data_IF_228089293028
#
_entry.id   IF_228089293028
#
_cell.length_a   1.000
_cell.length_b   1.000
_cell.length_c   1.000
_cell.angle_alpha   90.00
_cell.angle_beta   90.00
_cell.angle_gamma   90.00
#
_symmetry.space_group_name_H-M   'P 1'
#
loop_
_entity.id
_entity.type
_entity.pdbx_description
1 polymer ?
#
# COMPACT_ATOMS: atom_id res chain seq x y z
N UNK A 1 -17.16 9.50 -11.59
CA UNK A 1 -16.44 8.75 -11.29
C UNK A 1 -15.22 8.45 -10.70
N UNK A 2 -14.71 8.69 -9.83
CA UNK A 2 -13.10 8.70 -9.43
C UNK A 2 -12.42 7.19 -9.61
N UNK A 3 -11.71 7.03 -10.41
CA UNK A 3 -11.40 5.74 -11.02
C UNK A 3 -10.56 4.73 -9.96
N UNK A 4 -10.36 3.90 -10.09
CA UNK A 4 -9.12 3.15 -8.98
C UNK A 4 -7.92 3.41 -9.13
N UNK A 5 -7.61 3.81 -10.05
CA UNK A 5 -6.71 4.71 -10.24
C UNK A 5 -6.29 5.88 -9.96
N UNK A 6 -7.54 6.58 -9.36
CA UNK A 6 -7.32 7.63 -8.73
C UNK A 6 -6.87 7.73 -7.22
N UNK A 7 -7.39 6.54 -6.74
CA UNK A 7 -7.42 6.04 -4.93
C UNK A 7 -6.07 5.77 -5.17
N UNK A 8 -5.77 5.10 -5.78
CA UNK A 8 -4.62 4.26 -5.76
C UNK A 8 -3.41 5.89 -5.76
N UNK A 9 -3.91 6.60 -6.26
CA UNK A 9 -2.18 7.70 -6.19
C UNK A 9 -2.59 8.24 -4.50
N UNK A 10 -3.95 8.46 -4.33
CA UNK A 10 -4.40 8.88 -2.78
C UNK A 10 -3.34 8.25 -1.85
N UNK A 11 -3.60 6.76 -2.05
CA UNK A 11 -2.54 6.42 -0.94
C UNK A 11 -1.60 6.68 -1.49
N UNK A 12 -0.52 6.50 -2.30
CA UNK A 12 0.93 6.84 -2.93
C UNK A 12 1.31 7.66 -2.46
N UNK A 13 0.48 8.69 -2.33
CA UNK A 13 1.48 10.00 -1.45
C UNK A 13 1.24 9.86 0.47
N UNK A 14 0.50 8.85 0.40
CA UNK A 14 0.64 8.53 1.69
C UNK A 14 1.68 7.59 1.87
N UNK A 15 2.42 7.11 1.02
CA UNK A 15 3.75 6.30 1.09
C UNK A 15 4.86 7.25 1.08
N UNK A 16 5.61 6.51 1.93
CA UNK A 16 7.29 7.37 1.81
C UNK A 16 7.93 6.42 1.69
N UNK A 17 9.31 6.31 0.99
CA UNK A 17 10.74 5.57 1.03
C UNK A 17 11.39 5.04 2.43
N UNK A 18 11.06 4.60 2.95
CA UNK A 18 11.99 4.06 4.05
C UNK A 18 13.68 3.31 3.77
N UNK A 19 14.96 3.87 4.21
CA UNK A 19 15.91 3.09 4.57
C UNK A 19 15.90 1.44 4.81
N UNK A 20 14.54 1.72 5.81
CA UNK A 20 14.52 -0.21 6.42
C UNK A 20 13.69 -0.80 5.46
N UNK A 21 13.28 -1.73 6.23
CA UNK A 21 12.64 -3.56 5.31
C UNK A 21 10.78 -2.78 5.57
N UNK A 22 10.31 -2.18 4.08
CA UNK A 22 9.04 -2.03 3.77
C UNK A 22 8.19 -2.72 3.65
N UNK A 23 6.88 -1.83 3.59
CA UNK A 23 5.52 -2.94 3.26
C UNK A 23 6.10 -4.40 2.33
N UNK A 24 5.49 -4.87 2.92
CA UNK A 24 5.16 -6.59 1.76
C UNK A 24 4.09 -6.40 0.86
N UNK A 25 4.06 -7.14 -0.20
CA UNK A 25 3.55 -7.05 -1.37
C UNK A 25 2.25 -8.08 -1.29
N UNK A 26 2.00 -9.29 -0.56
CA UNK A 26 1.12 -10.10 -0.09
C UNK A 26 1.16 -11.79 0.52
N UNK A 27 1.47 -11.62 1.83
CA UNK A 27 1.49 -13.02 2.84
C UNK A 27 0.29 -13.28 3.78
N UNK A 28 -0.48 -14.03 3.89
CA UNK A 28 -1.10 -13.92 5.31
C UNK A 28 -0.56 -14.48 6.49
N UNK A 29 -0.91 -13.68 7.56
CA UNK A 29 -2.47 -13.31 7.61
C UNK A 29 -2.92 -11.81 7.03
N UNK A 30 -3.42 -11.13 6.87
CA UNK A 30 -4.61 -9.96 6.47
C UNK A 30 -3.65 -8.91 7.64
N UNK A 31 -3.17 -8.00 7.04
CA UNK A 31 -2.34 -6.84 7.68
C UNK A 31 -1.75 -6.18 6.96
N UNK A 32 -3.03 -4.59 6.79
CA UNK A 32 -2.71 -3.46 5.85
C UNK A 32 -1.33 -2.85 6.32
N UNK A 33 -0.58 -2.89 7.65
CA UNK A 33 0.31 -2.05 8.24
C UNK A 33 1.54 -3.14 7.82
N UNK A 34 1.32 -4.78 7.14
CA UNK A 34 3.20 -4.97 6.74
C UNK A 34 2.73 -5.28 5.35
N UNK A 35 1.42 -5.07 4.98
CA UNK A 35 1.01 -5.41 3.37
C UNK A 35 1.06 -4.21 2.71
N UNK A 36 1.11 -3.83 1.45
CA UNK A 36 1.09 -2.55 0.84
C UNK A 36 -0.58 -2.98 0.29
N UNK A 37 -0.94 -3.81 -0.19
CA UNK A 37 -1.84 -4.28 -1.15
C UNK A 37 -2.84 -4.22 -0.03
N UNK A 38 -2.91 -4.61 0.97
CA UNK A 38 -4.11 -4.71 1.99
C UNK A 38 -4.10 -3.43 2.68
N UNK A 39 -2.90 -2.47 2.60
CA UNK A 39 -3.46 -1.39 3.19
C UNK A 39 -4.18 -0.55 1.58
N UNK A 40 -4.15 -1.06 0.60
CA UNK A 40 -4.58 -0.30 -0.71
C UNK A 40 -6.60 -0.72 -0.27
N UNK A 41 -6.50 -2.00 -0.31
CA UNK A 41 -7.65 -2.41 0.48
C UNK A 41 -8.62 -1.82 1.52
N UNK A 42 -7.96 -1.96 2.99
CA UNK A 42 -8.35 -0.90 3.75
C UNK A 42 -8.76 0.68 3.80
N UNK A 43 -7.67 1.33 2.51
CA UNK A 43 -7.94 2.44 1.88
C UNK A 43 -9.18 2.42 1.68
N UNK A 44 -9.42 1.48 0.48
CA UNK A 44 -10.68 2.03 -0.59
C UNK A 44 -12.13 1.06 0.22
N UNK A 45 -12.00 0.29 1.03
CA UNK A 45 -13.46 -0.01 2.52
C UNK A 45 -13.75 0.91 2.72
N UNK A 46 -12.49 1.59 3.55
CA UNK A 46 -12.83 3.09 4.48
C UNK A 46 -13.53 3.89 3.27
N UNK A 47 -12.98 4.50 1.85
CA UNK A 47 -13.66 5.74 1.54
C UNK A 47 -14.92 4.93 0.82
N UNK A 48 -15.65 3.50 0.85
CA UNK A 48 -16.77 3.25 0.35
C UNK A 48 -16.50 2.63 -1.42
N UNK A 49 -15.57 2.71 -1.53
CA UNK A 49 -14.91 1.96 -2.91
C UNK A 49 -15.19 0.89 -3.32
N UNK A 50 -15.62 -0.18 -4.08
CA UNK A 50 -16.14 -1.21 -4.24
C UNK A 50 -15.33 -2.23 -5.07
N UNK A 51 -14.58 -1.09 -5.88
CA UNK A 51 -14.02 -1.65 -7.09
C UNK A 51 -12.41 -1.52 -7.04
N UNK A 52 -11.41 -2.53 -6.05
CA UNK A 52 -10.34 -2.41 -5.98
C UNK A 52 -9.70 -2.73 -7.75
N UNK A 53 -8.43 -2.39 -8.01
CA UNK A 53 -7.25 -2.35 -8.99
C UNK A 53 -7.45 -3.87 -9.22
N UNK A 54 -6.59 -5.06 -9.70
CA UNK A 54 -6.23 -6.55 -9.18
C UNK A 54 -4.52 -6.12 -8.83
N UNK A 55 -4.25 -6.81 -7.82
CA UNK A 55 -2.65 -6.89 -7.56
C UNK A 55 -1.49 -6.45 -8.90
N UNK A 56 -2.21 -7.21 -9.91
CA UNK A 56 -1.33 -6.90 -11.10
C UNK A 56 -1.16 -5.60 -11.72
N UNK A 57 -2.35 -4.93 -12.01
CA UNK A 57 -2.92 -3.13 -12.21
C UNK A 57 -1.85 -2.92 -11.56
N UNK A 58 -2.23 -2.86 -9.94
CA UNK A 58 -1.43 -2.27 -8.78
C UNK A 58 0.27 -2.27 -9.19
N UNK A 59 0.75 -3.43 -9.03
CA UNK A 59 1.94 -3.58 -9.72
C UNK A 59 2.78 -3.19 -10.44
N UNK A 60 1.75 -2.82 -12.06
CA UNK A 60 2.21 -1.49 -12.57
C UNK A 60 2.26 -0.57 -12.39
N UNK A 61 1.07 0.18 -12.10
CA UNK A 61 0.71 1.34 -11.86
C UNK A 61 1.95 1.94 -10.63
N UNK A 62 1.89 1.53 -9.73
CA UNK A 62 3.04 1.37 -8.61
C UNK A 62 4.01 1.99 -9.19
N UNK A 63 5.02 1.69 -9.61
CA UNK A 63 6.68 2.27 -10.05
C UNK A 63 6.17 3.36 -10.63
N UNK A 64 5.37 3.56 -11.83
CA UNK A 64 5.21 4.61 -12.59
C UNK A 64 4.11 5.91 -11.71
N UNK A 65 3.41 5.65 -10.65
CA UNK A 65 3.09 6.64 -10.03
C UNK A 65 4.13 7.37 -9.05
N UNK A 66 4.81 6.55 -8.20
CA UNK A 66 5.99 6.42 -7.62
C UNK A 66 7.14 7.06 -7.94
N UNK A 67 7.53 6.97 -8.90
CA UNK A 67 8.01 8.08 -10.17
C UNK A 67 7.79 9.39 -10.23
N UNK A 68 6.06 9.38 -10.80
CA UNK A 68 5.41 11.10 -11.12
C UNK A 68 5.64 11.43 -9.81
N UNK A 69 5.92 11.06 -8.46
CA UNK A 69 5.99 11.54 -7.52
C UNK A 69 7.50 11.95 -6.86
N UNK A 70 8.39 11.55 -7.82
CA UNK A 70 9.84 11.55 -7.46
C UNK A 70 10.47 10.36 -6.02
N UNK A 71 9.88 9.79 -6.25
CA UNK A 71 10.06 8.65 -5.20
C UNK A 71 10.00 7.30 -6.38
N UNK A 72 11.91 6.49 -5.69
CA UNK A 72 12.28 5.68 -6.50
C UNK A 72 11.70 4.20 -5.46
N UNK A 73 10.89 4.09 -6.49
CA UNK A 73 10.18 2.19 -5.59
C UNK A 73 11.38 1.02 -6.08
N UNK A 74 11.33 0.72 -4.99
CA UNK A 74 12.12 -0.70 -5.04
C UNK A 74 11.64 -2.03 -4.52
N UNK A 75 11.11 -2.90 -5.24
CA UNK A 75 11.00 -4.32 -4.96
C UNK A 75 11.87 -5.33 -4.60
N UNK A 76 12.21 -5.99 -3.67
CA UNK A 76 12.99 -7.41 -3.73
C UNK A 76 12.15 -8.66 -3.01
N UNK A 77 13.00 -9.77 -4.02
CA UNK A 77 12.49 -10.89 -3.79
C UNK A 77 13.26 -11.46 -2.06
N UNK A 78 12.24 -11.38 -1.04
CA UNK A 78 12.75 -12.11 -0.11
C UNK A 78 12.47 -13.55 0.34
N UNK A 79 13.01 -14.07 1.34
CA UNK A 79 12.49 -15.31 1.62
C UNK A 79 10.94 -15.46 2.22
N UNK A 80 10.21 -14.28 3.14
CA UNK A 80 9.16 -14.02 3.20
C UNK A 80 8.13 -13.56 2.23
N UNK A 81 8.56 -13.27 0.85
CA UNK A 81 7.92 -12.83 -0.08
C UNK A 81 8.85 -11.43 -0.94
N UNK A 82 7.64 -10.69 -1.87
CA UNK A 82 7.97 -9.64 -2.15
C UNK A 82 8.06 -8.49 -0.93
N UNK A 83 9.19 -7.91 -0.65
CA UNK A 83 9.26 -6.75 -0.11
C UNK A 83 9.28 -5.66 -0.86
N UNK A 84 8.86 -4.29 -0.21
CA UNK A 84 9.18 -3.06 -1.05
C UNK A 84 9.83 -1.94 0.68
N UNK A 85 10.24 -0.87 -0.85
CA UNK A 85 11.38 0.19 0.46
C UNK A 85 10.00 1.00 0.65
N UNK A 86 8.87 0.81 0.77
CA UNK A 86 7.81 1.98 0.89
C UNK A 86 7.04 1.09 2.56
N UNK A 87 7.20 2.49 3.16
CA UNK A 87 6.19 2.47 4.55
C UNK A 87 4.93 3.37 4.15
N UNK A 88 3.77 3.05 5.19
CA UNK A 88 2.84 4.19 5.88
C UNK A 88 3.46 5.09 6.52
N UNK A 89 3.00 6.44 5.83
CA UNK A 89 3.16 7.48 7.34
C UNK A 89 2.27 7.52 8.33
N UNK A 90 2.76 8.16 9.13
CA UNK A 90 2.36 8.24 10.68
C UNK A 90 0.53 8.62 10.38
N UNK A 91 0.72 9.56 9.69
CA UNK A 91 -1.07 10.27 9.47
C UNK A 91 -2.09 9.15 9.11
N UNK A 92 -1.22 8.24 8.26
CA UNK A 92 -2.26 7.49 7.29
C UNK A 92 -2.56 5.91 8.32
N UNK A 93 -2.27 5.74 9.98
CA UNK A 93 -2.81 5.21 10.87
C UNK A 93 -4.09 5.59 11.15
N UNK A 94 -4.42 6.90 11.29
CA UNK A 94 -5.93 7.57 11.81
C UNK A 94 -6.99 7.59 11.08
N UNK A 95 -6.40 7.97 9.30
CA UNK A 95 -7.45 8.21 8.57
C UNK A 95 -8.31 6.92 7.93
N UNK A 96 -8.06 6.29 7.97
CA UNK A 96 -8.37 4.87 7.12
C UNK A 96 -7.80 3.35 7.07
N UNK A 97 -6.45 4.03 8.18
CA UNK A 97 -6.19 2.60 8.42
C UNK A 97 -6.85 1.73 9.70
N UNK A 98 -7.41 0.77 9.69
CA UNK A 98 -7.99 0.17 10.69
C UNK A 98 -6.75 0.15 11.78
N UNK A 99 -6.81 1.03 13.19
CA UNK A 99 -5.95 1.04 14.04
C UNK A 99 -5.62 -0.69 14.45
N UNK A 100 -4.28 -0.96 14.19
CA UNK A 100 -4.37 -2.52 14.27
C UNK A 100 -4.50 -3.50 15.49
N UNK A 101 -6.17 -3.66 16.02
CA UNK A 101 -6.09 -5.02 17.00
C UNK A 101 -5.04 -5.58 17.07
N UNK A 102 -4.29 -5.40 17.47
CA UNK A 102 -3.74 -7.39 17.78
C UNK A 102 -4.46 -7.63 18.55
N UNK A 103 -5.98 -8.34 17.97
CA UNK A 103 -6.53 -9.58 18.75
C UNK A 103 -5.14 -10.37 19.48
N UNK A 104 -5.19 -10.23 20.95
CA UNK A 104 -4.07 -10.57 21.73
C UNK A 104 -4.87 -12.04 21.80
#
# INVERSE_FOLDING_TARGET
MESGISQLIKIIGNLFNSPQPGLYANITPRNPRKYLYHAYLSFMESYGHQKPISLTAFSKVLPNMMSEYGQVYLKGRTKQGIQTNLELKDESDTDWLPKCEMAR
#
